data_IF_097813277002
#
_entry.id   IF_097813277002
#
_cell.length_a   1.000
_cell.length_b   1.000
_cell.length_c   1.000
_cell.angle_alpha   90.00
_cell.angle_beta   90.00
_cell.angle_gamma   90.00
#
_symmetry.space_group_name_H-M   'P 1'
#
loop_
_entity.id
_entity.type
_entity.pdbx_description
1 polymer ?
#
# COMPACT_ATOMS: atom_id res chain seq x y z
N UNK A 1 5.21 18.45 -6.17
CA UNK A 1 4.47 16.94 -6.25
C UNK A 1 4.31 16.89 -5.10
N UNK A 2 3.58 16.23 -4.86
CA UNK A 2 4.07 14.86 -3.71
C UNK A 2 4.73 14.01 -4.25
N UNK A 3 5.53 13.74 -3.47
CA UNK A 3 6.91 12.39 -4.21
C UNK A 3 7.49 13.05 -4.95
N UNK A 4 8.77 13.93 -4.32
CA UNK A 4 9.33 14.97 -4.95
C UNK A 4 10.68 14.25 -6.37
N UNK A 5 10.08 13.05 -6.50
CA UNK A 5 11.33 12.35 -7.11
C UNK A 5 10.84 11.79 -8.12
N UNK A 6 11.32 11.14 -9.62
CA UNK A 6 10.84 11.10 -10.69
C UNK A 6 10.53 9.56 -11.03
N UNK A 7 9.19 9.20 -9.77
CA UNK A 7 8.58 7.72 -9.19
C UNK A 7 7.23 8.44 -10.02
N UNK A 8 6.67 8.52 -10.95
CA UNK A 8 5.31 8.62 -11.46
C UNK A 8 4.31 7.48 -11.14
N UNK A 9 4.65 6.15 -10.95
CA UNK A 9 4.06 5.15 -10.64
C UNK A 9 4.48 4.44 -9.20
N UNK A 10 3.57 3.51 -8.80
CA UNK A 10 3.51 3.18 -7.65
C UNK A 10 3.96 1.48 -8.13
N UNK A 11 4.52 0.30 -7.73
CA UNK A 11 4.63 -1.20 -8.04
C UNK A 11 4.45 -1.83 -7.10
N UNK A 12 3.75 -3.21 -7.23
CA UNK A 12 3.93 -4.26 -6.67
C UNK A 12 4.25 -5.80 -6.79
N UNK A 13 5.04 -6.60 -5.88
CA UNK A 13 4.75 -8.21 -6.84
C UNK A 13 3.77 -8.75 -6.37
N UNK A 14 2.43 -7.81 -6.30
CA UNK A 14 0.79 -9.01 -5.84
C UNK A 14 0.03 -8.27 -6.46
N UNK A 15 0.22 -8.22 -7.66
CA UNK A 15 -0.54 -7.66 -8.97
C UNK A 15 -2.09 -8.46 -8.88
N UNK A 16 -1.93 -9.79 -8.80
CA UNK A 16 -3.17 -10.54 -9.18
C UNK A 16 -4.14 -10.66 -7.91
N UNK A 17 -3.59 -10.40 -6.65
CA UNK A 17 -4.53 -10.21 -5.15
C UNK A 17 -5.17 -8.98 -4.95
N UNK A 18 -4.65 -7.47 -6.07
CA UNK A 18 -5.41 -6.51 -5.80
C UNK A 18 -6.08 -6.63 -7.25
N UNK A 19 -6.26 -7.41 -8.49
CA UNK A 19 -7.00 -7.15 -8.79
C UNK A 19 -7.81 -8.17 -8.14
N UNK A 20 -8.10 -9.01 -7.97
CA UNK A 20 -9.46 -10.13 -7.04
C UNK A 20 -9.55 -9.31 -6.03
N UNK A 21 -9.01 -8.88 -5.20
CA UNK A 21 -9.69 -7.73 -3.94
C UNK A 21 -10.74 -6.86 -4.56
N UNK A 22 -9.88 -6.16 -5.83
CA UNK A 22 -10.98 -4.69 -5.86
C UNK A 22 -12.22 -5.23 -6.69
N UNK A 23 -11.68 -6.59 -7.70
CA UNK A 23 -13.30 -7.01 -8.34
C UNK A 23 -14.34 -7.21 -7.94
N UNK A 24 -13.45 -8.05 -6.82
CA UNK A 24 -14.66 -9.30 -5.75
C UNK A 24 -14.96 -8.81 -4.55
N UNK A 25 -14.49 -7.95 -3.70
CA UNK A 25 -14.65 -7.21 -2.67
C UNK A 25 -14.57 -5.41 -2.87
N UNK A 26 -15.67 -4.81 -3.72
CA UNK A 26 -15.21 -3.45 -3.77
C UNK A 26 -16.23 -2.26 -2.70
N UNK A 27 -17.38 -3.38 -2.00
CA UNK A 27 -17.43 -2.54 -0.91
C UNK A 27 -16.62 -2.00 0.33
N UNK A 28 -15.80 -3.01 0.38
CA UNK A 28 -14.15 -2.55 1.07
C UNK A 28 -12.91 -1.88 0.44
N UNK A 29 -13.11 -2.31 -1.13
CA UNK A 29 -11.99 -1.47 -2.14
C UNK A 29 -12.07 -1.29 -3.11
N UNK A 30 -12.32 0.15 -3.25
CA UNK A 30 -13.23 0.34 -4.28
C UNK A 30 -12.56 0.79 -5.54
N UNK A 31 -11.46 0.81 -5.51
CA UNK A 31 -10.20 1.24 -6.48
C UNK A 31 -8.96 0.04 -5.83
N UNK A 32 -7.75 0.37 -6.81
CA UNK A 32 -6.49 -0.05 -6.52
C UNK A 32 -5.76 0.80 -5.23
N UNK A 33 -5.95 2.39 -6.18
CA UNK A 33 -5.46 3.50 -4.62
C UNK A 33 -6.06 3.08 -3.54
N UNK A 34 -7.08 3.14 -3.01
CA UNK A 34 -7.46 2.69 -1.96
C UNK A 34 -7.10 1.41 -1.47
N UNK A 35 -7.20 0.62 -1.93
CA UNK A 35 -6.51 -0.87 -1.34
C UNK A 35 -5.21 -0.84 -1.51
N UNK A 36 -4.32 0.35 -2.39
CA UNK A 36 -2.57 0.35 -1.59
C UNK A 36 -2.78 1.39 -0.75
N UNK A 37 -3.40 2.22 -0.39
CA UNK A 37 -3.59 3.32 0.83
C UNK A 37 -3.73 2.23 2.00
N UNK A 38 -4.81 1.62 1.89
CA UNK A 38 -5.14 0.69 3.21
C UNK A 38 -3.44 -0.27 3.63
N UNK A 39 -3.16 -1.34 2.36
CA UNK A 39 -2.44 -2.09 2.23
C UNK A 39 -0.85 -1.63 3.15
N UNK A 40 -0.83 -0.15 2.70
CA UNK A 40 0.59 0.35 2.84
C UNK A 40 0.36 0.80 5.17
N UNK A 41 -1.08 1.18 4.97
CA UNK A 41 -1.38 1.48 6.52
C UNK A 41 -1.33 -0.02 7.16
N UNK A 42 -1.82 -0.87 7.20
CA UNK A 42 -1.92 -2.37 7.45
C UNK A 42 0.05 -2.32 7.42
N UNK A 43 0.34 -2.56 6.83
CA UNK A 43 1.66 -2.71 6.71
C UNK A 43 2.46 -2.31 7.67
N UNK A 44 2.16 -0.81 7.87
CA UNK A 44 2.93 0.44 8.74
C UNK A 44 2.57 -0.02 10.15
N UNK A 45 1.66 -0.24 10.25
CA UNK A 45 0.64 -0.55 11.54
C UNK A 45 1.60 -1.61 12.45
N UNK A 46 1.74 -3.05 11.64
CA UNK A 46 2.11 -4.24 12.12
C UNK A 46 3.77 -4.08 11.96
N UNK A 47 4.25 -2.69 11.34
CA UNK A 47 5.55 -2.80 10.78
C UNK A 47 6.76 -3.95 10.59
N UNK A 48 5.45 -4.05 9.03
CA UNK A 48 5.97 -5.20 8.61
C UNK A 48 6.41 -4.55 6.86
N UNK A 49 7.27 -5.54 6.36
CA UNK A 49 7.63 -5.27 5.08
C UNK A 49 8.15 -6.52 4.27
N UNK A 50 7.67 -6.26 2.91
CA UNK A 50 7.98 -7.35 1.96
C UNK A 50 8.90 -7.10 1.03
N UNK A 51 9.68 -7.67 0.47
CA UNK A 51 10.34 -6.95 -0.81
C UNK A 51 9.64 -7.42 -2.12
N UNK A 52 9.73 -6.87 -3.08
CA UNK A 52 9.17 -6.71 -4.36
C UNK A 52 9.97 -7.88 -5.19
N UNK A 53 9.55 -9.16 -5.04
CA UNK A 53 10.05 -10.12 -6.26
C UNK A 53 10.28 -10.11 -7.36
N UNK A 54 8.84 -9.08 -7.73
CA UNK A 54 8.42 -9.05 -9.02
C UNK A 54 7.97 -7.47 -8.98
N UNK A 55 8.24 -6.32 -10.11
CA UNK A 55 7.67 -5.39 -10.17
C UNK A 55 6.63 -5.16 -11.08
N UNK A 56 5.62 -4.72 -10.92
CA UNK A 56 4.45 -4.68 -11.74
C UNK A 56 3.73 -3.53 -11.28
N UNK A 57 3.38 -2.25 -12.56
CA UNK A 57 2.96 -1.24 -12.20
C UNK A 57 1.43 -1.38 -11.83
N UNK A 58 0.82 -0.47 -11.01
CA UNK A 58 -0.11 -0.58 -10.15
C UNK A 58 -1.37 0.29 -10.52
N UNK A 59 -0.85 1.61 -9.95
CA UNK A 59 -1.06 2.97 -10.10
C UNK A 59 -0.22 4.00 -10.29
N UNK A 60 -0.68 5.24 -10.63
CA UNK A 60 -0.25 6.71 -10.54
C UNK A 60 0.18 7.15 -9.15
N UNK A 61 1.57 7.47 -8.83
CA UNK A 61 1.70 8.02 -7.16
C UNK A 61 0.88 9.24 -7.17
N UNK A 62 0.54 9.90 -8.01
CA UNK A 62 -0.38 10.99 -7.29
C UNK A 62 -1.93 10.85 -7.10
N UNK A 63 -2.33 9.43 -7.93
CA UNK A 63 -3.41 8.29 -7.53
C UNK A 63 -3.56 8.00 -5.90
N UNK A 64 -2.24 7.55 -5.50
CA UNK A 64 -2.79 7.48 -4.25
C UNK A 64 -2.37 8.66 -2.85
N UNK A 65 -1.77 9.31 -3.46
CA UNK A 65 -1.21 10.43 -2.75
C UNK A 65 -1.37 11.95 -3.11
N UNK A 66 -2.38 12.01 -3.88
CA UNK A 66 -3.06 13.68 -3.85
C UNK A 66 -2.40 14.74 -3.36
N UNK A 67 -2.79 14.89 -1.59
CA UNK A 67 -2.76 15.45 -0.93
C UNK A 67 -0.99 15.56 -0.35
N UNK A 68 -0.23 14.25 -0.22
CA UNK A 68 0.88 14.68 0.26
C UNK A 68 1.21 14.07 1.48
N UNK A 69 -0.51 13.01 2.09
CA UNK A 69 -0.54 12.57 3.22
C UNK A 69 0.60 11.29 3.70
N UNK A 70 0.79 10.56 2.22
CA UNK A 70 1.40 9.27 2.91
C UNK A 70 3.06 9.84 2.30
N UNK A 71 3.25 10.60 2.00
CA UNK A 71 4.78 11.27 1.91
C UNK A 71 5.28 11.70 3.20
N UNK A 72 4.62 12.68 3.82
CA UNK A 72 4.69 13.62 5.14
C UNK A 72 5.05 12.34 5.97
N UNK A 73 3.98 11.47 6.21
CA UNK A 73 4.27 9.95 7.24
C UNK A 73 5.34 9.26 6.56
N UNK A 74 6.11 9.23 5.36
CA UNK A 74 7.04 8.37 5.22
C UNK A 74 8.52 9.62 5.71
N UNK A 75 8.48 10.97 5.26
CA UNK A 75 8.98 11.55 5.71
C UNK A 75 9.64 11.05 7.15
N UNK A 76 8.62 11.78 7.94
CA UNK A 76 8.71 11.26 9.58
C UNK A 76 9.72 10.34 9.98
N UNK A 77 8.91 9.31 9.21
CA UNK A 77 9.33 8.08 9.47
C UNK A 77 10.95 7.45 9.42
N UNK A 78 11.17 8.24 8.32
CA UNK A 78 12.62 7.72 7.10
C UNK A 78 13.44 9.11 7.41
N UNK A 79 13.53 9.92 7.91
CA UNK A 79 14.10 11.57 7.91
C UNK A 79 15.24 11.54 6.72
N UNK A 80 16.12 10.55 6.97
CA UNK A 80 17.30 10.39 6.17
C UNK A 80 17.36 9.96 4.85
N UNK A 81 16.03 9.19 4.51
CA UNK A 81 15.87 8.82 3.01
C UNK A 81 15.56 9.69 2.07
N UNK A 82 16.18 9.51 1.08
CA UNK A 82 15.53 10.05 -0.23
C UNK A 82 14.23 9.87 -0.17
N UNK A 83 13.17 10.54 -1.30
CA UNK A 83 11.71 10.64 -1.45
C UNK A 83 11.44 9.55 -2.25
N UNK A 84 12.25 8.87 -3.42
CA UNK A 84 12.72 8.07 -4.09
C UNK A 84 12.44 6.51 -2.90
N UNK A 85 13.66 6.58 -2.09
CA UNK A 85 13.56 5.84 -0.95
C UNK A 85 12.69 5.24 -0.16
N UNK A 86 12.05 6.75 0.10
CA UNK A 86 10.87 6.40 0.67
C UNK A 86 9.56 5.89 0.41
N UNK A 87 9.33 6.18 -0.87
CA UNK A 87 8.47 5.68 -1.71
C UNK A 87 8.79 3.46 -1.74
N UNK A 88 9.70 3.59 -2.24
CA UNK A 88 10.39 2.30 -2.21
C UNK A 88 9.97 1.60 -0.60
N UNK A 89 10.36 2.09 0.52
CA UNK A 89 10.03 2.08 2.21
C UNK A 89 8.45 1.53 1.70
N UNK A 90 7.40 2.90 1.15
CA UNK A 90 6.01 2.48 0.95
C UNK A 90 5.72 1.36 0.60
N UNK A 91 6.18 1.06 -0.69
CA UNK A 91 5.92 0.03 -1.50
C UNK A 91 6.21 -1.32 -1.23
N UNK A 92 6.66 -1.37 -0.45
CA UNK A 92 7.35 -2.80 0.81
C UNK A 92 6.60 -3.44 1.65
N UNK A 93 5.51 -1.43 2.48
CA UNK A 93 4.74 -1.63 3.42
C UNK A 93 3.24 -2.25 2.80
N UNK A 94 3.14 -1.99 1.51
CA UNK A 94 2.08 -2.25 0.85
C UNK A 94 2.42 -3.61 0.95
N UNK A 95 3.19 -4.06 0.07
CA UNK A 95 3.45 -5.25 0.03
C UNK A 95 3.30 -6.32 0.66
N UNK A 96 3.46 -6.33 1.99
CA UNK A 96 2.97 -6.46 3.59
C UNK A 96 2.00 -6.77 3.40
N UNK A 97 1.28 -5.26 3.47
CA UNK A 97 -0.24 -5.56 4.05
C UNK A 97 -1.15 -5.79 2.84
N UNK A 98 -0.92 -6.34 1.57
CA UNK A 98 -1.65 -6.96 0.72
C UNK A 98 -2.27 -8.59 0.70
N UNK A 99 -0.43 -8.82 1.40
CA UNK A 99 -0.41 -10.00 1.66
C UNK A 99 -1.84 -10.66 2.87
N UNK A 100 -1.27 -9.78 4.04
CA UNK A 100 -1.96 -9.95 5.49
C UNK A 100 -3.51 -9.89 5.09
N UNK A 101 -4.15 -8.58 4.08
CA UNK A 101 -5.59 -8.30 3.90
C UNK A 101 -5.99 -9.49 2.93
N UNK A 102 -5.42 -10.09 2.17
CA UNK A 102 -5.58 -11.13 1.28
C UNK A 102 -5.87 -12.74 2.15
N UNK A 103 -4.99 -12.73 2.93
CA UNK A 103 -4.90 -13.79 3.76
C UNK A 103 -6.30 -14.10 4.76
N UNK A 104 -6.90 -12.63 5.45
CA UNK A 104 -7.69 -12.55 6.08
C UNK A 104 -9.28 -12.21 5.18
N UNK A 105 -9.29 -11.89 4.11
CA UNK A 105 -10.53 -12.19 3.42
C UNK A 105 -10.56 -13.25 2.79
N UNK A 106 -9.52 -14.10 1.90
CA UNK A 106 -10.06 -15.75 1.39
C UNK A 106 -10.24 -16.79 2.54
N UNK A 107 -9.61 -16.47 3.64
CA UNK A 107 -10.37 -17.08 5.13
C UNK A 107 -11.24 -16.68 5.97
N UNK A 108 -12.14 -15.72 5.73
CA UNK A 108 -12.89 -15.00 6.39
C UNK A 108 -14.08 -14.43 5.92
N UNK A 109 -13.90 -14.63 4.51
CA UNK A 109 -14.73 -13.30 3.63
C UNK A 109 -15.09 -12.06 4.04
N UNK A 110 -14.58 -11.60 4.75
CA UNK A 110 -14.29 -10.55 5.40
C UNK A 110 -13.15 -9.52 5.64
N UNK A 111 -13.06 -8.19 5.89
CA UNK A 111 -12.22 -7.63 5.98
C UNK A 111 -12.35 -6.86 7.64
N UNK A 112 -11.89 -6.84 8.42
CA UNK A 112 -11.65 -6.20 9.67
C UNK A 112 -10.88 -4.70 9.69
N UNK A 113 -11.68 -3.96 9.86
CA UNK A 113 -10.95 -2.15 9.52
C UNK A 113 -10.27 -1.98 11.28
N UNK A 114 -10.90 -2.75 12.14
CA UNK A 114 -10.98 -2.50 13.68
C UNK A 114 -9.61 -2.57 13.98
N UNK A 115 -9.73 -3.99 13.42
CA UNK A 115 -8.39 -5.00 14.04
C UNK A 115 -7.19 -4.23 14.20
N UNK A 116 -7.16 -3.24 13.06
CA UNK A 116 -5.81 -2.93 12.91
C UNK A 116 -5.92 -1.11 13.26
N UNK A 117 -7.25 -0.46 13.55
CA UNK A 117 -6.99 0.64 14.32
C UNK A 117 -6.90 0.57 15.88
N UNK A 118 -6.66 -0.63 16.42
CA UNK A 118 -6.82 -0.70 17.88
C UNK A 118 -5.08 -1.16 18.32
N UNK A 119 -4.12 -1.28 17.63
CA UNK A 119 -2.85 -1.91 17.93
C UNK A 119 -1.90 -0.33 18.50
#
# INVERSE_FOLDING_TARGET
MPWSGNKPKIYTGSKDKYEELVRDYKEYFPSYSVLFQIAAAVGIVLDQKKELTKREELVNTYSIDKDGTLELLMEIKYPDLSSEKRLEELEKYAEAGIEIIYEEVISTGHFDFKKYAEI
#
